data_IF_545966702586
#
_entry.id   IF_545966702586
#
_cell.length_a   1.000
_cell.length_b   1.000
_cell.length_c   1.000
_cell.angle_alpha   90.00
_cell.angle_beta   90.00
_cell.angle_gamma   90.00
#
_symmetry.space_group_name_H-M   'P 1'
#
loop_
_entity.id
_entity.type
_entity.pdbx_description
1 polymer ?
#
# COMPACT_ATOMS: atom_id res chain seq x y z
N UNK A 1 12.97 -0.96 -21.38
CA UNK A 1 13.07 -1.06 -19.91
C UNK A 1 12.26 -1.77 -19.13
N UNK A 2 13.05 -3.03 -18.42
CA UNK A 2 12.59 -4.14 -17.62
C UNK A 2 11.86 -3.98 -16.63
N UNK A 3 11.38 -4.72 -15.66
CA UNK A 3 11.10 -4.45 -14.14
C UNK A 3 10.22 -5.73 -13.99
N UNK A 4 10.42 -6.32 -12.27
CA UNK A 4 9.59 -7.00 -11.55
C UNK A 4 8.76 -6.97 -10.94
N UNK A 5 7.18 -7.23 -10.79
CA UNK A 5 6.20 -6.97 -9.60
C UNK A 5 6.15 -7.84 -9.28
N UNK A 6 6.05 -7.75 -7.80
CA UNK A 6 6.28 -8.43 -6.38
C UNK A 6 6.02 -7.82 -5.17
N UNK A 7 5.22 -8.56 -4.03
CA UNK A 7 5.36 -8.16 -2.60
C UNK A 7 6.12 -7.53 -2.21
N UNK A 8 6.57 -6.06 -1.66
CA UNK A 8 7.41 -5.39 -0.91
C UNK A 8 6.86 -4.51 0.25
N UNK A 9 6.91 -4.51 1.26
CA UNK A 9 6.74 -3.53 2.77
C UNK A 9 7.52 -3.65 3.35
N UNK A 10 7.00 -2.87 4.63
CA UNK A 10 8.04 -3.24 6.25
C UNK A 10 7.61 -4.39 6.65
N UNK A 11 6.41 -5.35 6.14
CA UNK A 11 6.35 -6.29 7.32
C UNK A 11 6.98 -7.79 5.89
N UNK A 12 6.59 -7.38 4.55
CA UNK A 12 7.27 -8.59 3.30
C UNK A 12 8.02 -8.38 3.39
N UNK A 13 9.57 -8.47 3.57
CA UNK A 13 10.39 -8.37 3.35
C UNK A 13 11.54 -9.88 2.81
N UNK A 14 10.82 -10.77 2.34
CA UNK A 14 11.71 -12.10 1.74
C UNK A 14 11.80 -11.45 0.09
N UNK A 15 11.88 -10.47 -0.38
CA UNK A 15 12.55 -10.59 -1.71
C UNK A 15 13.90 -10.11 -1.38
N UNK A 16 14.28 -9.59 -0.49
CA UNK A 16 15.74 -8.56 -0.02
C UNK A 16 16.86 -9.79 0.43
N UNK A 17 16.46 -11.36 -0.06
CA UNK A 17 17.16 -12.00 0.50
C UNK A 17 18.28 -12.85 -1.11
N UNK A 18 16.97 -12.79 -2.04
CA UNK A 18 17.34 -13.84 -3.70
C UNK A 18 17.04 -12.71 -4.29
N UNK A 19 16.11 -11.80 -4.48
CA UNK A 19 15.58 -11.33 -5.64
C UNK A 19 16.09 -9.57 -5.86
N UNK A 20 15.98 -9.57 -4.97
CA UNK A 20 16.86 -7.41 -4.85
C UNK A 20 18.44 -7.82 -5.20
N UNK A 21 19.37 -8.72 -4.82
CA UNK A 21 20.80 -9.17 -5.57
C UNK A 21 20.48 -9.56 -6.66
N UNK A 22 19.81 -9.84 -7.28
CA UNK A 22 19.80 -10.77 -8.77
C UNK A 22 19.32 -9.58 -9.70
N UNK A 23 17.96 -8.72 -8.97
CA UNK A 23 17.86 -7.48 -10.16
C UNK A 23 18.88 -6.27 -10.58
N UNK A 24 19.83 -6.05 -9.04
CA UNK A 24 21.09 -5.32 -9.39
C UNK A 24 21.95 -5.96 -10.37
N UNK A 25 22.23 -7.04 -10.45
CA UNK A 25 23.10 -7.87 -11.10
C UNK A 25 22.95 -7.48 -12.58
N UNK A 26 21.35 -7.62 -12.82
CA UNK A 26 20.72 -7.66 -14.32
C UNK A 26 20.39 -6.14 -14.27
N UNK A 27 20.64 -5.34 -13.62
CA UNK A 27 20.06 -4.06 -14.26
C UNK A 27 18.79 -3.76 -14.49
N UNK A 28 17.78 -4.52 -13.95
CA UNK A 28 16.17 -4.83 -13.52
C UNK A 28 15.85 -3.94 -12.43
N UNK A 29 14.47 -3.47 -12.70
CA UNK A 29 13.55 -2.54 -11.68
C UNK A 29 13.22 -3.72 -10.86
N UNK A 30 12.62 -2.92 -9.64
CA UNK A 30 11.38 -3.89 -8.99
C UNK A 30 10.26 -3.01 -8.35
N UNK A 31 9.27 -3.11 -8.61
CA UNK A 31 8.07 -2.58 -8.49
C UNK A 31 7.04 -3.18 -7.57
N UNK A 32 6.88 -2.80 -6.45
CA UNK A 32 6.21 -3.14 -5.27
C UNK A 32 4.46 -2.95 -5.71
N UNK A 33 3.66 -4.30 -5.75
CA UNK A 33 2.35 -4.00 -5.61
C UNK A 33 1.15 -3.44 -4.17
N UNK A 34 2.54 -3.54 -3.45
CA UNK A 34 1.67 -3.63 -1.81
C UNK A 34 2.51 -2.76 -0.80
N UNK A 35 3.14 -1.57 -0.93
CA UNK A 35 4.25 -0.96 -0.25
C UNK A 35 3.95 -0.60 1.05
N UNK A 36 2.09 -0.25 0.79
CA UNK A 36 1.79 -0.24 2.31
C UNK A 36 1.24 -1.35 3.05
N UNK A 37 1.75 -2.41 2.49
CA UNK A 37 0.88 -3.69 3.55
C UNK A 37 -0.50 -3.72 3.36
N UNK A 38 -1.07 -3.88 2.23
CA UNK A 38 -2.38 -3.60 2.02
C UNK A 38 -3.36 -2.37 2.51
N UNK A 39 -2.44 -1.32 3.15
CA UNK A 39 -2.76 0.02 3.16
C UNK A 39 -2.70 0.13 4.91
N UNK A 40 -2.34 -1.38 5.13
CA UNK A 40 -2.00 -1.24 7.17
C UNK A 40 -1.48 0.14 7.60
N UNK A 41 -0.31 0.40 6.87
CA UNK A 41 1.10 1.31 6.99
C UNK A 41 0.52 2.61 7.13
N UNK A 42 -0.86 2.93 6.42
CA UNK A 42 -1.19 4.25 5.62
C UNK A 42 -1.55 5.35 6.78
N UNK A 43 -1.36 4.70 8.23
CA UNK A 43 -1.79 5.33 9.47
C UNK A 43 -3.38 6.44 9.52
N UNK A 44 -4.39 5.33 9.79
CA UNK A 44 -5.59 6.19 9.83
C UNK A 44 -6.46 4.58 11.01
N UNK A 45 -5.98 4.21 11.92
CA UNK A 45 -6.49 3.54 12.88
C UNK A 45 -7.44 4.44 14.06
N UNK A 46 -8.45 4.88 13.74
CA UNK A 46 -8.78 5.14 14.71
C UNK A 46 -8.60 4.12 16.27
N UNK A 47 -8.11 4.29 17.30
CA UNK A 47 -8.30 3.62 18.29
C UNK A 47 -9.57 2.95 19.00
N UNK A 48 -10.36 3.75 18.59
CA UNK A 48 -11.74 3.19 18.83
C UNK A 48 -12.58 2.78 17.83
N UNK A 49 -12.26 3.02 16.45
CA UNK A 49 -12.68 1.99 15.09
C UNK A 49 -12.99 0.44 15.77
N UNK A 50 -14.06 0.15 16.56
CA UNK A 50 -14.56 -1.47 16.35
C UNK A 50 -14.24 -1.47 15.14
N UNK A 51 -13.30 -2.84 14.93
CA UNK A 51 -13.22 -3.59 14.00
C UNK A 51 -14.60 -4.19 13.30
N UNK A 52 -14.53 -3.50 11.99
CA UNK A 52 -15.64 -3.70 10.83
C UNK A 52 -14.76 -4.31 9.91
N UNK A 53 -15.10 -5.62 9.95
CA UNK A 53 -14.60 -6.84 8.63
C UNK A 53 -15.35 -6.52 7.49
N UNK A 54 -15.04 -6.93 6.62
CA UNK A 54 -16.26 -6.70 5.45
C UNK A 54 -15.60 -5.50 4.01
N UNK A 55 -14.54 -5.72 3.29
CA UNK A 55 -14.77 -5.04 1.91
C UNK A 55 -14.82 -3.46 1.92
N UNK A 56 -13.49 -2.70 1.71
CA UNK A 56 -13.89 -1.81 0.87
C UNK A 56 -14.89 -1.06 0.14
N UNK A 57 -15.89 -0.14 0.34
CA UNK A 57 -16.69 0.66 0.02
C UNK A 57 -16.24 2.42 0.14
N UNK A 58 -15.34 2.92 -0.46
CA UNK A 58 -15.88 4.61 -1.17
C UNK A 58 -16.53 5.34 0.30
N UNK A 59 -15.40 5.70 0.54
CA UNK A 59 -16.11 7.40 1.42
C UNK A 59 -16.17 8.41 0.18
N UNK A 60 -17.67 8.29 -0.07
CA UNK A 60 -17.75 9.34 -1.61
C UNK A 60 -17.94 10.18 -0.72
N UNK A 61 -17.34 11.93 -1.28
CA UNK A 61 -17.54 13.13 -0.93
C UNK A 61 -18.19 13.58 0.03
N UNK A 62 -17.29 14.34 0.95
CA UNK A 62 -17.17 15.34 1.56
C UNK A 62 -17.63 16.66 1.25
N UNK A 63 -19.02 16.84 0.21
CA UNK A 63 -18.55 18.45 -0.36
C UNK A 63 -19.40 18.97 0.93
N UNK A 64 -18.73 19.62 1.43
CA UNK A 64 -18.80 20.49 2.21
C UNK A 64 -18.89 21.90 1.86
N UNK A 65 -19.68 22.44 1.17
CA UNK A 65 -20.10 23.62 0.66
C UNK A 65 -20.64 24.32 1.66
N UNK A 66 -21.01 25.53 3.00
CA UNK A 66 -21.84 26.25 3.54
C UNK A 66 -22.88 26.65 3.12
N UNK A 67 -24.09 26.50 2.98
CA UNK A 67 -25.08 27.07 2.85
C UNK A 67 -25.09 28.31 3.87
N UNK A 68 -24.56 30.18 3.26
CA UNK A 68 -25.31 30.93 3.81
C UNK A 68 -26.06 31.42 3.20
N UNK A 69 -27.38 31.84 3.87
CA UNK A 69 -28.44 32.59 3.66
C UNK A 69 -29.34 31.73 4.71
#
# INVERSE_FOLDING_TARGET
>A
MTAVQTEYSLWTRGVEEELLPTLKVLGAGLVPYSPLGHGFLSQSWDQDAAFIATSATRRSSASLLPVAA
#
